data_IF_218508723447
#
_entry.id   IF_218508723447
#
_cell.length_a   1.000
_cell.length_b   1.000
_cell.length_c   1.000
_cell.angle_alpha   90.00
_cell.angle_beta   90.00
_cell.angle_gamma   90.00
#
_symmetry.space_group_name_H-M   'P 1'
#
loop_
_entity.id
_entity.type
_entity.pdbx_description
1 polymer ?
#
# COMPACT_ATOMS: atom_id res chain seq x y z
N UNK A 1 10.87 -17.04 -10.35
CA UNK A 1 9.37 -16.56 -10.57
C UNK A 1 9.29 -16.32 -9.18
N UNK A 2 8.41 -15.09 -9.03
CA UNK A 2 7.53 -15.31 -7.92
C UNK A 2 5.96 -15.82 -8.21
N UNK A 3 5.79 -16.08 -6.51
CA UNK A 3 4.41 -16.68 -6.19
C UNK A 3 3.11 -15.75 -6.55
N UNK A 4 2.41 -16.15 -7.96
CA UNK A 4 1.09 -15.53 -8.23
C UNK A 4 0.22 -15.24 -7.16
N UNK A 5 0.39 -16.10 -6.27
CA UNK A 5 -1.07 -16.02 -4.64
C UNK A 5 -0.73 -14.52 -3.79
N UNK A 6 0.90 -14.06 -3.99
CA UNK A 6 0.68 -12.46 -3.62
C UNK A 6 -0.33 -11.45 -4.27
N UNK A 7 -0.36 -11.45 -5.05
CA UNK A 7 -1.12 -10.41 -5.91
C UNK A 7 -2.48 -10.53 -4.95
N UNK A 8 -3.39 -11.00 -4.90
CA UNK A 8 -4.61 -11.15 -4.02
C UNK A 8 -4.38 -10.53 -2.75
N UNK A 9 -2.95 -11.08 -2.06
CA UNK A 9 -3.28 -10.58 -0.48
C UNK A 9 -2.66 -8.92 -0.55
N UNK A 10 -1.72 -8.65 -1.70
CA UNK A 10 -1.51 -7.10 -2.27
C UNK A 10 -3.09 -6.48 -1.83
N UNK A 11 -3.99 -6.64 -3.18
CA UNK A 11 -5.04 -6.38 -3.68
C UNK A 11 -6.17 -6.31 -2.65
N UNK A 12 -5.91 -7.50 -1.39
CA UNK A 12 -7.04 -7.25 -0.71
C UNK A 12 -7.01 -6.19 0.05
N UNK A 13 -5.66 -5.91 0.67
CA UNK A 13 -5.13 -4.95 1.85
C UNK A 13 -5.70 -3.52 1.00
N UNK A 14 -5.12 -3.40 -0.33
CA UNK A 14 -5.64 -2.04 -0.91
C UNK A 14 -6.94 -1.40 -1.21
N UNK A 15 -7.72 -2.17 -1.36
CA UNK A 15 -8.76 -2.57 -1.81
C UNK A 15 -9.82 -2.18 -0.33
N UNK A 16 -9.17 -2.72 0.70
CA UNK A 16 -9.83 -2.80 2.21
C UNK A 16 -9.75 -1.17 2.48
N UNK A 17 -8.87 -0.51 2.73
CA UNK A 17 -8.05 0.62 3.04
C UNK A 17 -8.95 1.72 1.62
N UNK A 18 -8.87 1.60 0.68
CA UNK A 18 -9.12 2.35 -0.68
C UNK A 18 -10.63 2.68 -0.36
N UNK A 19 -11.61 1.44 0.13
CA UNK A 19 -12.83 2.07 0.45
C UNK A 19 -13.29 2.46 1.52
N UNK A 20 -12.09 2.33 2.60
CA UNK A 20 -12.43 3.18 3.94
C UNK A 20 -11.82 4.65 3.56
N UNK A 21 -11.06 4.81 2.38
CA UNK A 21 -10.78 6.11 2.35
C UNK A 21 -11.56 6.47 0.94
N UNK A 22 -12.75 6.39 0.73
CA UNK A 22 -13.41 6.70 -0.80
C UNK A 22 -12.61 8.47 -1.49
N UNK A 23 -11.99 9.45 -0.96
CA UNK A 23 -11.82 10.81 -1.08
C UNK A 23 -10.45 10.30 -2.02
N UNK A 24 -9.75 9.19 -1.34
CA UNK A 24 -8.18 9.56 -1.98
C UNK A 24 -8.35 8.63 -3.68
N UNK A 25 -7.87 9.15 -4.42
CA UNK A 25 -7.92 8.17 -5.68
C UNK A 25 -6.48 7.16 -5.34
N UNK A 26 -6.62 6.10 -6.39
CA UNK A 26 -5.67 4.86 -6.01
C UNK A 26 -4.25 5.61 -5.79
N UNK A 27 -3.81 6.30 -6.82
CA UNK A 27 -2.58 6.41 -7.16
C UNK A 27 -1.97 7.77 -5.45
N UNK A 28 -2.69 8.36 -5.39
CA UNK A 28 -2.66 9.15 -3.97
C UNK A 28 -1.93 8.10 -2.55
N UNK A 29 -3.36 7.33 -2.48
CA UNK A 29 -3.36 6.05 -1.54
C UNK A 29 -1.83 5.23 -1.43
N UNK A 30 -1.44 4.94 -2.94
CA UNK A 30 -0.22 4.41 -2.70
C UNK A 30 1.11 5.19 -2.86
N UNK A 31 0.91 6.77 -3.46
CA UNK A 31 2.31 7.51 -3.14
C UNK A 31 1.99 7.91 -1.69
N UNK A 32 1.14 7.90 -1.02
CA UNK A 32 1.11 8.53 0.73
C UNK A 32 2.12 7.75 1.22
N UNK A 33 2.14 6.59 1.34
CA UNK A 33 2.89 5.42 1.99
C UNK A 33 4.53 5.23 1.56
N UNK A 34 4.93 6.22 0.28
CA UNK A 34 6.25 5.92 -0.03
C UNK A 34 6.62 7.68 0.93
N UNK A 35 7.84 7.06 1.29
CA UNK A 35 8.54 8.38 2.42
C UNK A 35 9.64 9.22 0.88
N UNK A 36 9.31 10.46 1.04
CA UNK A 36 10.27 11.78 0.24
C UNK A 36 11.76 11.95 0.42
N UNK A 37 12.38 10.67 0.90
CA UNK A 37 13.27 10.80 0.69
C UNK A 37 14.66 9.66 -0.45
N UNK A 38 14.96 10.77 -1.36
CA UNK A 38 15.70 10.44 -2.44
C UNK A 38 16.87 9.06 -2.64
N UNK A 39 16.78 8.18 -1.43
CA UNK A 39 17.38 7.47 -2.19
C UNK A 39 16.72 6.16 -1.86
N UNK A 40 15.53 6.27 -1.17
CA UNK A 40 14.59 4.89 -0.94
C UNK A 40 12.93 4.89 -1.55
N UNK A 41 12.66 5.67 -1.88
CA UNK A 41 11.41 6.38 -1.95
C UNK A 41 10.53 6.47 -3.51
N UNK A 42 10.70 5.40 -4.02
CA UNK A 42 10.67 5.15 -5.35
C UNK A 42 8.98 3.71 -5.67
N UNK A 43 8.03 4.00 -5.05
CA UNK A 43 7.05 2.69 -5.61
C UNK A 43 7.25 1.72 -6.31
N UNK A 44 8.87 2.01 -7.37
CA UNK A 44 8.77 1.26 -8.41
C UNK A 44 9.64 -0.19 -7.56
N UNK A 45 10.74 0.25 -6.71
CA UNK A 45 11.46 -0.62 -5.95
C UNK A 45 11.39 -1.22 -4.61
N UNK A 46 9.60 -0.87 -4.22
CA UNK A 46 9.13 -1.37 -2.81
C UNK A 46 8.42 -2.56 -3.08
N UNK A 47 9.29 -3.80 -2.36
CA UNK A 47 8.48 -4.67 -2.11
C UNK A 47 6.92 -4.92 -1.38
N UNK A 48 6.26 -5.62 -2.14
CA UNK A 48 4.56 -6.31 -1.41
C UNK A 48 4.55 -5.99 0.15
N UNK A 49 5.75 -6.63 0.91
CA UNK A 49 5.62 -6.68 2.28
C UNK A 49 5.40 -5.07 2.67
N UNK A 50 6.96 -4.58 2.48
CA UNK A 50 6.96 -3.42 2.82
C UNK A 50 5.93 -2.43 2.45
N UNK A 51 4.82 -2.31 1.48
CA UNK A 51 3.82 -1.97 0.81
C UNK A 51 2.64 -1.96 1.48
N UNK A 52 2.27 -3.44 2.13
CA UNK A 52 1.28 -3.89 3.40
C UNK A 52 1.65 -3.18 4.22
N UNK A 53 3.10 -3.15 5.05
CA UNK A 53 3.66 -2.77 5.95
C UNK A 53 3.05 -1.18 6.43
N UNK A 54 3.66 -0.76 5.21
CA UNK A 54 3.34 1.44 5.63
C UNK A 54 2.00 1.40 5.26
N UNK A 55 1.06 0.29 4.23
CA UNK A 55 -0.30 0.81 4.43
C UNK A 55 -1.18 0.38 5.78
N UNK A 56 -0.70 -0.36 6.47
CA UNK A 56 -0.64 -0.50 7.75
C UNK A 56 -0.23 0.28 8.62
N UNK A 57 0.93 1.11 8.85
CA UNK A 57 1.18 1.65 9.60
C UNK A 57 0.45 3.10 9.34
N UNK A 58 0.21 3.45 7.98
CA UNK A 58 -0.51 5.01 8.08
C UNK A 58 -2.11 4.67 8.11
N UNK A 59 -2.97 3.91 7.58
CA UNK A 59 -3.90 3.67 7.68
C UNK A 59 -4.69 2.29 8.97
N UNK A 60 -3.99 1.47 9.13
CA UNK A 60 -4.12 0.94 10.00
C UNK A 60 -5.20 0.64 11.39
N UNK A 61 -5.33 2.29 11.77
CA UNK A 61 -6.80 2.25 12.92
C UNK A 61 -8.15 2.22 12.22
N UNK A 62 -8.21 1.00 10.95
CA UNK A 62 -9.57 1.50 10.93
C UNK A 62 -10.06 -0.24 11.52
N UNK A 63 -10.82 0.73 12.77
CA UNK A 63 -11.62 -0.69 13.24
C UNK A 63 -12.25 -1.43 12.00
N UNK A 64 -12.32 -2.78 12.47
CA UNK A 64 -13.21 -3.92 12.03
C UNK A 64 -14.22 -3.51 12.33
#
# INVERSE_FOLDING_TARGET
MRDPERIDKVLAIIRRTWKAYPDLRLGQLLLNVVQNDLTSGLLYYMEDEELIGRIIQLYGDIKI
#
